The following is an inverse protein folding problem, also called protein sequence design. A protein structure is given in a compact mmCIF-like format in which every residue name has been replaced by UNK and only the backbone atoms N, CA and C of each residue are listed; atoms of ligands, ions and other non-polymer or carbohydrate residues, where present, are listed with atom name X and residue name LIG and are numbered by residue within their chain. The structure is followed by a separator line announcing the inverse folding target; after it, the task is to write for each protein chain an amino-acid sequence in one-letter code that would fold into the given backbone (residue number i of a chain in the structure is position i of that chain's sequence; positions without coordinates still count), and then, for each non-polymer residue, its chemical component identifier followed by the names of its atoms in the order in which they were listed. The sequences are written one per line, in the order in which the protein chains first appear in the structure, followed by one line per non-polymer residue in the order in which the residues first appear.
data_IF_540654813197
#
_entry.id   IF_540654813197
#
_cell.length_a   1.000
_cell.length_b   1.000
_cell.length_c   1.000
_cell.angle_alpha   90.00
_cell.angle_beta   90.00
_cell.angle_gamma   90.00
#
_symmetry.space_group_name_H-M   'P 1'
#
loop_
_entity.id
_entity.type
_entity.pdbx_description
1 polymer ?
#
# COMPACT_ATOMS: atom_id res chain seq x y z
N UNK A 1 -20.90 -8.85 4.12
CA UNK A 1 -20.91 -7.72 4.02
C UNK A 1 -22.14 -6.74 4.05
N UNK A 2 -22.24 -5.83 5.09
CA UNK A 2 -23.13 -4.67 5.19
C UNK A 2 -23.84 -4.38 3.63
N UNK A 3 -24.96 -3.99 3.30
CA UNK A 3 -25.45 -3.27 1.96
C UNK A 3 -24.86 -2.41 2.27
N UNK A 4 -24.09 -1.66 1.15
CA UNK A 4 -24.04 -0.24 0.70
C UNK A 4 -25.34 0.17 0.21
N UNK A 5 -25.88 1.18 0.45
CA UNK A 5 -27.08 1.80 -0.07
C UNK A 5 -26.03 2.69 -1.55
N UNK A 6 -27.06 2.08 -2.55
CA UNK A 6 -26.35 2.35 -3.41
C UNK A 6 -27.16 3.86 -4.17
N UNK A 7 -26.05 4.71 -4.86
CA UNK A 7 -26.67 6.04 -5.02
C UNK A 7 -27.34 5.61 -6.80
N UNK A 8 -28.09 6.38 -7.01
CA UNK A 8 -28.01 6.47 -8.45
C UNK A 8 -28.26 6.50 -9.63
N UNK A 9 -26.62 7.94 -8.94
CA UNK A 9 -26.22 8.40 -10.38
C UNK A 9 -24.69 8.73 -10.06
N UNK A 10 -23.73 8.79 -10.86
CA UNK A 10 -22.20 9.74 -10.78
C UNK A 10 -21.99 10.25 -11.97
N UNK A 11 -21.90 11.54 -11.93
CA UNK A 11 -21.04 11.93 -13.19
C UNK A 11 -19.87 12.75 -12.83
N UNK A 12 -18.49 11.92 -13.42
CA UNK A 12 -17.49 12.02 -13.50
C UNK A 12 -16.97 12.84 -15.01
N UNK A 13 -16.16 13.91 -14.29
CA UNK A 13 -15.96 14.42 -15.33
C UNK A 13 -14.24 14.96 -15.24
N UNK A 14 -13.40 14.29 -16.36
CA UNK A 14 -12.44 15.22 -16.64
C UNK A 14 -12.03 16.90 -16.91
N UNK A 15 -11.06 17.22 -16.25
CA UNK A 15 -11.39 19.12 -16.59
C UNK A 15 -9.66 19.57 -17.16
N UNK A 16 -9.66 20.01 -17.90
CA UNK A 16 -8.08 20.33 -18.49
C UNK A 16 -7.97 19.94 -19.31
N UNK A 17 -6.13 19.32 -19.14
CA UNK A 17 -5.71 18.88 -20.20
C UNK A 17 -5.62 17.59 -20.16
N UNK A 18 -5.74 16.76 -19.48
CA UNK A 18 -5.23 15.14 -18.72
C UNK A 18 -6.83 14.58 -18.19
N UNK A 19 -6.72 12.89 -18.93
CA UNK A 19 -7.66 12.52 -18.56
C UNK A 19 -7.35 11.37 -17.38
N UNK A 20 -6.49 11.88 -16.72
CA UNK A 20 -6.26 11.16 -15.32
C UNK A 20 -5.93 12.18 -14.12
N UNK A 21 -7.28 13.70 -14.57
CA UNK A 21 -7.51 14.78 -13.64
C UNK A 21 -9.04 14.29 -13.55
N UNK A 22 -9.71 13.73 -12.36
CA UNK A 22 -11.11 13.18 -12.85
C UNK A 22 -11.91 13.96 -11.24
N UNK A 23 -13.01 14.62 -11.79
CA UNK A 23 -13.80 15.17 -10.78
C UNK A 23 -15.06 14.82 -10.72
N UNK A 24 -15.67 14.63 -9.70
CA UNK A 24 -17.12 13.98 -9.57
C UNK A 24 -18.08 15.39 -9.32
N UNK A 25 -18.75 15.41 -10.25
CA UNK A 25 -19.66 16.55 -10.12
C UNK A 25 -20.74 16.33 -9.28
N UNK A 26 -20.66 16.68 -7.71
CA UNK A 26 -21.46 16.93 -6.92
C UNK A 26 -22.04 18.41 -6.00
N UNK A 27 -22.66 18.48 -5.12
CA UNK A 27 -22.28 19.55 -4.42
C UNK A 27 -21.13 19.92 -3.31
N UNK A 28 -20.49 18.64 -3.43
CA UNK A 28 -19.05 18.61 -2.51
C UNK A 28 -17.76 18.01 -3.72
N UNK A 29 -16.76 18.67 -2.99
CA UNK A 29 -15.33 18.81 -3.73
C UNK A 29 -15.13 17.37 -3.60
N UNK A 30 -15.32 16.08 -4.55
CA UNK A 30 -14.93 15.13 -5.06
C UNK A 30 -14.25 14.43 -6.13
N UNK A 31 -12.81 14.38 -5.85
CA UNK A 31 -11.89 13.50 -7.39
C UNK A 31 -10.82 12.67 -7.05
N UNK A 32 -11.04 12.45 -7.90
CA UNK A 32 -9.44 11.79 -8.54
C UNK A 32 -8.17 12.10 -9.52
N UNK A 33 -7.02 12.34 -9.13
CA UNK A 33 -6.14 12.50 -10.07
C UNK A 33 -4.77 12.77 -9.58
N UNK A 34 -3.70 12.85 -10.64
CA UNK A 34 -2.46 12.70 -10.25
C UNK A 34 -1.88 14.25 -10.59
N UNK A 35 -1.17 14.91 -9.39
CA UNK A 35 -1.03 16.36 -9.63
C UNK A 35 0.06 16.55 -9.96
N UNK A 36 1.17 15.73 -10.50
CA UNK A 36 2.44 15.49 -11.24
C UNK A 36 2.31 14.90 -12.61
N UNK A 37 1.97 15.94 -13.71
CA UNK A 37 1.86 15.43 -14.97
C UNK A 37 3.18 14.96 -15.32
N UNK A 38 3.07 13.21 -15.38
CA UNK A 38 4.40 12.72 -15.56
C UNK A 38 4.16 12.23 -17.39
N UNK A 39 4.86 12.74 -18.15
CA UNK A 39 4.71 12.12 -19.28
C UNK A 39 5.04 10.41 -19.40
N UNK A 40 4.25 9.39 -19.08
CA UNK A 40 4.58 8.00 -18.79
C UNK A 40 5.05 7.15 -19.79
N UNK A 41 6.00 7.80 -21.01
CA UNK A 41 6.81 7.65 -21.88
C UNK A 41 6.81 6.25 -22.46
N UNK A 42 5.84 5.80 -23.71
CA UNK A 42 5.70 4.89 -24.66
C UNK A 42 4.65 4.02 -23.98
N UNK A 43 3.87 3.77 -22.62
CA UNK A 43 2.61 3.40 -22.51
C UNK A 43 2.15 3.41 -23.24
N UNK A 44 1.44 2.21 -24.02
CA UNK A 44 0.68 2.08 -24.87
C UNK A 44 -1.08 2.59 -24.21
N UNK A 45 -1.70 3.48 -25.23
CA UNK A 45 -2.89 3.68 -24.89
C UNK A 45 -4.41 3.07 -24.51
N UNK A 46 -4.38 1.72 -24.55
CA UNK A 46 -4.76 0.80 -23.49
C UNK A 46 -4.51 0.59 -22.22
N UNK A 47 -2.68 1.16 -22.19
CA UNK A 47 -2.51 0.99 -20.39
C UNK A 47 -2.80 1.91 -19.89
N UNK A 48 -3.08 2.91 -20.61
CA UNK A 48 -3.29 4.39 -19.95
C UNK A 48 -4.86 4.25 -19.66
N UNK A 49 -5.85 3.41 -20.20
CA UNK A 49 -7.21 3.08 -20.60
C UNK A 49 -7.72 2.20 -19.16
N UNK A 50 -6.81 0.97 -18.85
CA UNK A 50 -6.54 0.83 -17.67
C UNK A 50 -6.34 0.86 -16.43
N UNK A 51 -5.25 1.92 -16.32
CA UNK A 51 -5.54 2.81 -15.90
C UNK A 51 -6.61 3.71 -15.17
N UNK A 52 -7.08 4.60 -16.01
CA UNK A 52 -8.38 5.67 -16.22
C UNK A 52 -9.25 4.82 -15.49
N UNK A 53 -9.92 3.10 -16.22
CA UNK A 53 -10.85 2.20 -15.31
C UNK A 53 -10.54 2.11 -14.36
N UNK A 54 -9.43 1.66 -13.67
CA UNK A 54 -9.10 1.73 -12.01
C UNK A 54 -9.44 2.98 -11.51
N UNK A 55 -9.28 4.17 -11.73
CA UNK A 55 -9.30 5.58 -11.27
C UNK A 55 -10.66 5.86 -11.07
N UNK A 56 -11.53 5.53 -11.86
CA UNK A 56 -13.36 5.39 -12.38
C UNK A 56 -13.86 4.53 -11.16
N UNK A 57 -13.32 2.92 -10.58
CA UNK A 57 -13.77 2.32 -9.84
C UNK A 57 -13.63 2.87 -8.71
N UNK A 58 -12.54 3.25 -8.31
CA UNK A 58 -11.61 3.98 -7.17
C UNK A 58 -13.00 4.67 -6.30
N UNK A 59 -12.91 6.12 -7.43
CA UNK A 59 -14.33 6.91 -6.94
C UNK A 59 -15.50 6.44 -7.00
N UNK A 60 -16.27 5.46 -7.82
CA UNK A 60 -17.46 4.87 -7.57
C UNK A 60 -17.61 3.74 -6.83
N UNK A 61 -16.55 3.04 -6.32
CA UNK A 61 -16.65 1.79 -4.84
C UNK A 61 -17.17 2.72 -3.35
N UNK A 62 -17.34 3.82 -3.16
CA UNK A 62 -17.71 3.74 -1.93
C UNK A 62 -19.39 3.88 -2.05
N UNK A 63 -19.92 3.90 -3.41
CA UNK A 63 -21.12 4.12 -3.67
C UNK A 63 -22.08 3.38 -4.48
N UNK A 64 -21.09 2.69 -5.65
CA UNK A 64 -21.93 1.51 -6.39
C UNK A 64 -23.03 2.39 -7.20
N UNK A 65 -23.20 3.20 -7.64
CA UNK A 65 -24.23 3.88 -8.70
C UNK A 65 -24.26 3.06 -9.83
N UNK A 66 -25.75 3.31 -10.14
CA UNK A 66 -26.56 2.05 -10.74
C UNK A 66 -26.17 2.79 -12.43
N UNK A 67 -26.12 4.61 -12.38
CA UNK A 67 -25.17 4.87 -13.64
C UNK A 67 -24.29 5.52 -13.53
N UNK A 68 -23.15 5.55 -14.50
CA UNK A 68 -21.69 6.16 -14.61
C UNK A 68 -22.06 7.38 -15.59
N UNK A 69 -22.32 8.51 -15.55
CA UNK A 69 -21.62 9.49 -16.91
C UNK A 69 -20.46 10.23 -16.60
N UNK A 70 -20.07 9.92 -17.63
CA UNK A 70 -18.78 10.48 -18.18
C UNK A 70 -18.63 11.72 -19.73
N UNK A 71 -17.28 12.36 -19.32
CA UNK A 71 -16.98 13.00 -20.52
C UNK A 71 -15.75 12.33 -21.30
N UNK A 72 -15.45 11.15 -21.13
CA UNK A 72 -14.43 10.39 -21.45
C UNK A 72 -14.81 8.88 -21.66
N UNK A 73 -13.86 8.27 -22.51
CA UNK A 73 -14.25 6.84 -22.88
C UNK A 73 -13.57 6.33 -21.35
N UNK A 74 -14.48 5.04 -20.90
CA UNK A 74 -14.21 3.86 -20.11
C UNK A 74 -13.84 2.52 -20.75
N UNK A 75 -12.89 2.16 -21.22
CA UNK A 75 -12.24 0.85 -22.07
C UNK A 75 -12.53 -0.48 -21.72
N UNK A 76 -11.83 -0.58 -19.77
CA UNK A 76 -11.55 -1.61 -19.59
C UNK A 76 -13.12 -2.10 -18.65
N UNK A 77 -14.24 -1.92 -18.76
CA UNK A 77 -15.29 -2.38 -17.69
C UNK A 77 -15.51 -3.22 -17.59
N UNK A 78 -14.94 -4.55 -17.44
CA UNK A 78 -14.77 -6.01 -17.25
C UNK A 78 -13.83 -6.02 -15.82
N UNK A 79 -13.21 -4.87 -15.23
CA UNK A 79 -12.97 -4.68 -13.89
C UNK A 79 -14.15 -4.06 -13.18
N UNK A 80 -14.82 -3.26 -13.72
CA UNK A 80 -15.98 -2.59 -12.84
C UNK A 80 -17.36 -3.55 -12.58
N UNK A 81 -17.19 -3.93 -13.75
CA UNK A 81 -18.45 -5.62 -13.79
C UNK A 81 -18.10 -5.91 -12.58
N UNK A 82 -16.36 -7.18 -12.63
CA UNK A 82 -16.30 -8.21 -11.55
C UNK A 82 -16.25 -7.26 -10.31
N UNK A 83 -15.72 -5.70 -9.91
CA UNK A 83 -16.30 -5.30 -8.53
C UNK A 83 -17.72 -5.25 -8.40
N UNK A 84 -18.61 -5.00 -9.01
CA UNK A 84 -19.97 -4.61 -8.53
C UNK A 84 -20.36 -6.23 -8.04
N UNK A 85 -20.24 -7.14 -9.45
CA UNK A 85 -20.72 -8.33 -8.72
C UNK A 85 -19.80 -9.29 -7.35
N UNK A 86 -18.85 -8.63 -7.43
CA UNK A 86 -18.03 -9.00 -5.92
C UNK A 86 -18.66 -8.84 -4.76
N UNK A 87 -19.28 -7.07 -4.45
CA UNK A 87 -19.89 -7.00 -3.58
C UNK A 87 -21.62 -7.19 -3.68
N UNK A 88 -21.91 -7.99 -4.38
CA UNK A 88 -23.49 -8.46 -4.79
C UNK A 88 -24.65 -7.60 -6.07
N UNK A 89 -23.51 -6.54 -6.36
CA UNK A 89 -24.52 -5.61 -7.57
C UNK A 89 -24.36 -6.19 -8.62
N UNK A 90 -25.43 -4.78 -9.38
CA UNK A 90 -25.43 -5.13 -11.05
C UNK A 90 -24.72 -4.52 -11.71
N UNK A 91 -23.60 -4.49 -12.62
CA UNK A 91 -22.75 -3.19 -13.19
C UNK A 91 -23.70 -2.40 -13.40
N UNK A 92 -22.92 -1.20 -13.68
CA UNK A 92 -23.55 0.34 -13.86
C UNK A 92 -23.73 0.00 -15.21
N UNK A 93 -24.90 1.36 -15.31
CA UNK A 93 -24.86 1.84 -16.92
C UNK A 93 -24.03 2.58 -17.29
N UNK A 94 -22.80 2.78 -17.98
CA UNK A 94 -22.06 3.85 -18.64
C UNK A 94 -22.97 4.72 -19.54
N UNK A 95 -22.87 6.03 -19.65
CA UNK A 95 -23.36 7.10 -20.35
C UNK A 95 -22.06 8.14 -20.62
N UNK A 96 -22.13 8.39 -22.12
CA UNK A 96 -20.76 9.16 -22.44
C UNK A 96 -21.75 11.09 -22.41
N UNK A 97 -21.67 11.85 -22.02
CA UNK A 97 -22.27 13.05 -22.19
C UNK A 97 -20.78 14.28 -22.68
N UNK A 98 -21.20 15.07 -23.60
CA UNK A 98 -19.90 16.17 -23.68
C UNK A 98 -18.49 15.39 -23.85
N UNK A 99 -18.48 14.85 -25.02
CA UNK A 99 -17.13 14.21 -25.61
C UNK A 99 -15.48 14.77 -25.35
N UNK A 100 -15.06 14.83 -24.41
CA UNK A 100 -13.59 16.02 -24.63
C UNK A 100 -12.75 14.83 -25.43
N UNK A 101 -12.33 15.52 -26.81
CA UNK A 101 -10.64 14.83 -27.18
C UNK A 101 -10.26 15.69 -27.08
N UNK A 102 -8.53 15.03 -26.38
CA UNK A 102 -7.70 15.79 -25.89
C UNK A 102 -6.60 14.95 -27.33
N UNK A 103 -5.99 16.18 -27.30
CA UNK A 103 -4.80 15.81 -28.26
C UNK A 103 -3.51 15.42 -27.57
N UNK A 104 -3.05 13.86 -27.83
CA UNK A 104 -1.73 13.68 -27.27
C UNK A 104 -0.72 14.17 -27.93
N UNK A 105 -0.26 14.78 -26.33
CA UNK A 105 1.30 15.22 -26.63
C UNK A 105 2.55 13.92 -26.31
N UNK A 106 2.36 13.70 -27.81
CA UNK A 106 3.97 12.77 -28.51
C UNK A 106 4.89 13.42 -27.32
N UNK A 107 5.46 13.51 -26.29
CA UNK A 107 6.84 13.66 -25.86
C UNK A 107 7.69 12.76 -25.96
N UNK A 108 9.12 12.51 -26.56
CA UNK A 108 9.87 11.51 -27.18
C UNK A 108 10.20 10.54 -25.90
N UNK A 109 10.31 9.51 -26.43
CA UNK A 109 11.04 8.17 -25.23
C UNK A 109 12.00 9.01 -24.92
N UNK A 110 12.26 8.94 -23.51
CA UNK A 110 12.89 9.33 -22.78
C UNK A 110 13.19 7.64 -22.10
N UNK A 111 13.94 7.00 -22.64
CA UNK A 111 14.54 5.36 -22.08
C UNK A 111 15.11 5.64 -20.98
N UNK A 112 14.71 5.12 -20.08
CA UNK A 112 15.43 4.76 -18.79
C UNK A 112 15.94 3.94 -18.69
N UNK A 113 17.44 3.85 -17.66
CA UNK A 113 18.00 2.56 -17.48
C UNK A 113 17.12 1.37 -17.60
N UNK A 114 17.45 0.01 -18.11
CA UNK A 114 16.68 -0.86 -18.27
C UNK A 114 16.64 -1.27 -16.62
N UNK A 115 15.66 -1.72 -16.15
CA UNK A 115 15.34 -2.51 -15.08
C UNK A 115 14.15 -3.52 -15.28
N UNK A 116 14.55 -4.72 -14.33
CA UNK A 116 14.11 -6.11 -14.39
C UNK A 116 12.58 -5.73 -13.79
N UNK A 117 12.84 -5.25 -12.65
CA UNK A 117 11.69 -5.33 -11.28
C UNK A 117 11.27 -3.72 -10.97
N UNK A 118 9.98 -3.53 -10.29
CA UNK A 118 9.52 -2.70 -9.97
C UNK A 118 8.90 -2.99 -8.40
N UNK A 119 8.82 -1.85 -7.47
CA UNK A 119 8.37 -2.57 -5.93
C UNK A 119 7.46 -1.44 -5.82
N UNK A 120 6.39 -0.90 -5.63
CA UNK A 120 5.66 -0.08 -4.78
C UNK A 120 6.21 -0.29 -2.94
N UNK A 121 6.73 1.00 -2.75
CA UNK A 121 7.10 1.57 -1.75
C UNK A 121 7.25 2.42 -1.05
N UNK A 122 6.11 1.99 0.04
CA UNK A 122 5.87 2.85 1.26
C UNK A 122 6.41 3.51 2.44
N UNK A 123 7.74 3.07 2.46
CA UNK A 123 8.89 3.49 3.39
C UNK A 123 8.76 2.76 4.91
N UNK A 124 7.15 1.48 4.63
CA UNK A 124 7.09 1.12 6.03
C UNK A 124 7.82 -0.61 5.23
N UNK A 125 7.95 -1.40 6.89
CA UNK A 125 8.62 -2.69 7.64
C UNK A 125 8.63 -3.44 6.44
N UNK A 126 6.96 -3.20 5.67
CA UNK A 126 7.26 -4.93 4.31
C UNK A 126 7.79 -4.42 2.66
N UNK A 127 7.07 -3.31 2.21
CA UNK A 127 8.13 -2.75 1.23
C UNK A 127 9.47 -2.04 1.90
N UNK A 128 10.09 -2.19 2.73
CA UNK A 128 11.69 -2.05 3.29
C UNK A 128 12.46 -3.23 2.99
N UNK A 129 11.65 -4.12 3.36
CA UNK A 129 12.07 -5.85 3.47
C UNK A 129 12.12 -6.18 2.12
N UNK A 130 11.05 -6.19 1.17
CA UNK A 130 10.92 -6.11 0.03
C UNK A 130 12.37 -5.62 -1.05
N UNK A 131 12.49 -4.51 -1.04
CA UNK A 131 13.62 -3.97 -2.08
C UNK A 131 15.61 -4.84 -1.60
N UNK A 132 15.32 -4.96 -0.02
CA UNK A 132 16.96 -5.40 0.82
C UNK A 132 16.70 -6.93 -0.12
N UNK A 133 15.86 -7.76 0.02
CA UNK A 133 15.67 -8.93 -0.61
C UNK A 133 16.10 -9.12 -2.32
N UNK A 134 15.81 -8.24 -2.64
CA UNK A 134 16.39 -7.84 -4.49
C UNK A 134 17.54 -7.40 -4.31
N UNK A 135 17.89 -6.80 -3.07
CA UNK A 135 19.46 -6.19 -3.44
C UNK A 135 20.06 -7.63 -3.10
N UNK A 136 20.06 -7.76 -1.94
CA UNK A 136 20.63 -9.36 -1.94
C UNK A 136 20.54 -10.39 -2.64
N UNK A 137 19.50 -10.39 -3.59
CA UNK A 137 19.78 -11.16 -4.73
C UNK A 137 20.22 -10.84 -5.99
N UNK A 138 20.69 -9.33 -5.85
CA UNK A 138 21.32 -8.63 -7.05
C UNK A 138 20.36 -8.52 -8.15
N UNK A 139 19.28 -7.85 -7.65
CA UNK A 139 17.85 -7.61 -8.72
C UNK A 139 17.52 -6.20 -8.87
N UNK A 140 17.87 -5.56 -10.12
CA UNK A 140 17.43 -4.34 -10.32
C UNK A 140 16.34 -3.78 -9.88
N UNK A 141 15.79 -2.88 -9.40
CA UNK A 141 14.56 -2.40 -8.86
C UNK A 141 14.56 -0.87 -8.93
N UNK A 142 12.93 -0.48 -9.14
CA UNK A 142 12.66 0.51 -8.98
C UNK A 142 11.89 0.73 -8.07
N UNK A 143 11.84 1.34 -7.29
CA UNK A 143 10.97 2.02 -6.11
C UNK A 143 9.64 2.58 -6.72
N UNK A 144 8.37 2.06 -6.85
CA UNK A 144 7.57 3.53 -6.78
C UNK A 144 6.70 3.59 -5.88
N UNK A 145 6.61 5.30 -5.12
CA UNK A 145 5.65 5.54 -4.12
C UNK A 145 4.30 6.45 -4.45
N UNK A 146 3.54 6.12 -4.21
CA UNK A 146 2.25 6.98 -4.05
C UNK A 146 1.59 7.50 -3.52
N UNK A 147 2.11 8.94 -3.11
CA UNK A 147 1.56 9.61 -2.42
C UNK A 147 0.14 9.67 -2.29
N UNK A 148 -0.72 10.17 -1.44
CA UNK A 148 -1.87 10.67 -1.01
C UNK A 148 -3.08 9.43 -1.25
N UNK A 149 -2.41 7.68 -1.38
CA UNK A 149 -3.38 7.08 -1.09
C UNK A 149 -4.43 7.23 -0.45
N UNK A 150 -3.58 7.02 0.77
CA UNK A 150 -4.05 7.34 2.66
C UNK A 150 -4.47 8.89 2.44
N UNK A 151 -5.17 9.34 3.45
CA UNK A 151 -5.32 10.64 3.92
C UNK A 151 -4.33 10.80 4.91
N UNK A 152 -3.76 9.52 5.74
CA UNK A 152 -3.43 10.18 7.17
C UNK A 152 -1.43 9.68 6.78
N UNK A 153 -0.43 10.30 7.13
CA UNK A 153 0.83 9.54 7.24
C UNK A 153 1.34 9.83 5.96
N UNK A 154 0.91 10.81 5.41
CA UNK A 154 1.49 11.02 3.82
C UNK A 154 2.95 11.85 3.95
N UNK A 155 3.05 12.22 4.35
CA UNK A 155 4.18 13.53 4.49
C UNK A 155 5.39 12.43 4.87
N UNK A 156 5.36 11.98 6.09
CA UNK A 156 6.47 11.01 6.50
C UNK A 156 6.52 9.60 6.18
N UNK A 157 5.55 9.18 5.57
CA UNK A 157 5.65 8.07 4.58
C UNK A 157 6.52 8.51 3.20
N UNK A 158 6.56 9.47 2.43
CA UNK A 158 7.18 9.91 1.36
C UNK A 158 9.03 10.15 2.23
N UNK A 159 9.37 11.26 3.27
CA UNK A 159 10.18 11.20 3.78
C UNK A 159 10.80 9.57 3.87
N UNK A 160 10.56 8.81 4.93
CA UNK A 160 11.44 7.30 4.23
C UNK A 160 11.68 7.05 3.60
N UNK A 161 10.80 6.52 2.57
CA UNK A 161 10.67 5.67 1.55
C UNK A 161 11.82 6.47 0.71
N UNK A 162 11.78 7.75 0.34
CA UNK A 162 12.91 8.03 -0.25
C UNK A 162 14.16 8.05 0.17
N UNK A 163 14.51 8.34 2.25
CA UNK A 163 15.60 8.39 2.56
C UNK A 163 16.22 6.83 2.54
N UNK A 164 15.04 5.87 2.49
CA UNK A 164 15.70 4.55 2.50
C UNK A 164 16.21 4.32 0.86
N UNK A 165 15.52 4.87 -0.24
CA UNK A 165 15.87 4.48 -1.72
C UNK A 165 17.28 5.22 -1.74
N UNK A 166 17.24 6.77 -1.60
CA UNK A 166 18.73 7.28 -1.47
C UNK A 166 19.63 6.40 -0.97
N UNK A 167 19.77 6.41 0.60
CA UNK A 167 20.58 5.20 1.24
C UNK A 167 21.22 4.05 0.49
N UNK A 168 20.17 3.54 0.03
CA UNK A 168 20.42 2.45 -0.90
C UNK A 168 21.01 2.23 -2.32
N UNK A 169 20.43 3.46 -2.65
CA UNK A 169 20.72 3.60 -4.17
C UNK A 169 19.91 2.66 -4.81
N UNK A 170 18.41 2.95 -4.37
CA UNK A 170 18.00 2.43 -5.37
C UNK A 170 16.73 3.42 -6.33
N UNK A 171 16.76 3.46 -7.72
CA UNK A 171 15.98 4.23 -8.48
C UNK A 171 14.17 4.65 -7.44
N UNK A 172 13.79 5.76 -7.78
CA UNK A 172 13.27 6.30 -6.77
C UNK A 172 11.50 7.03 -7.78
N UNK A 173 10.84 6.53 -7.78
CA UNK A 173 9.89 7.12 -8.25
C UNK A 173 9.28 7.93 -7.61
N UNK A 174 8.41 9.35 -7.69
CA UNK A 174 7.65 9.91 -6.28
C UNK A 174 6.46 9.86 -7.57
N UNK A 175 5.03 9.18 -6.84
CA UNK A 175 3.62 9.78 -8.13
C UNK A 175 2.64 10.45 -6.89
N UNK A 176 2.70 11.75 -6.83
CA UNK A 176 1.34 12.10 -6.04
C UNK A 176 0.22 12.57 -6.41
N UNK A 177 -0.48 11.55 -5.81
CA UNK A 177 -2.51 11.56 -6.21
C UNK A 177 -3.39 13.02 -5.40
N UNK A 178 -3.63 13.52 -5.66
CA UNK A 178 -5.36 14.31 -5.27
C UNK A 178 -6.11 13.51 -5.20
N UNK A 179 -6.46 12.97 -3.54
CA UNK A 179 -7.41 11.71 -3.65
C UNK A 179 -8.54 12.14 -2.64
N UNK A 180 -10.30 12.93 -3.10
CA UNK A 180 -11.18 12.92 -2.59
C UNK A 180 -11.98 11.72 -3.20
N UNK A 181 -11.99 10.36 -3.01
CA UNK A 181 -12.40 9.65 -3.75
C UNK A 181 -13.97 9.48 -2.39
N UNK A 182 -13.86 9.09 -1.27
CA UNK A 182 -14.76 9.02 0.45
C UNK A 182 -14.20 7.66 0.03
N UNK A 183 -13.29 7.16 0.00
CA UNK A 183 -13.27 6.09 0.00
C UNK A 183 -11.92 5.81 1.28
N UNK A 184 -12.64 5.97 2.93
CA UNK A 184 -11.26 5.76 3.60
C UNK A 184 -12.12 4.36 4.66
N UNK A 185 -10.98 4.36 5.72
CA UNK A 185 -11.22 3.32 6.49
C UNK A 185 -10.54 1.72 6.27
N UNK A 186 -11.41 1.10 6.55
CA UNK A 186 -11.32 -0.58 6.17
C UNK A 186 -11.81 -0.40 4.53
N UNK A 187 -12.40 0.17 3.93
CA UNK A 187 -13.41 0.35 2.63
C UNK A 187 -12.60 0.58 1.40
N UNK A 188 -10.97 1.37 1.84
CA UNK A 188 -10.45 1.32 1.08
C UNK A 188 -9.99 0.23 0.30
N UNK A 189 -9.96 -0.84 0.94
CA UNK A 189 -9.27 -1.94 0.21
C UNK A 189 -10.29 -2.64 -0.88
N UNK A 190 -11.29 -2.15 -1.35
CA UNK A 190 -12.86 -2.32 -2.42
C UNK A 190 -11.44 -2.03 -3.80
N UNK A 191 -10.36 -1.08 -3.81
CA UNK A 191 -10.05 -0.77 -4.72
C UNK A 191 -8.43 -0.28 -4.79
N UNK A 192 -7.94 -0.51 -3.58
CA UNK A 192 -6.51 0.25 -2.79
C UNK A 192 -5.21 -0.23 -3.98
N UNK A 193 -5.41 -1.49 -4.17
CA UNK A 193 -4.03 -2.41 -4.36
C UNK A 193 -4.15 -2.47 -5.60
N UNK A 194 -5.31 -2.42 -6.48
CA UNK A 194 -5.07 -2.48 -8.02
C UNK A 194 -4.76 -0.88 -8.39
N UNK A 195 -5.42 -0.17 -7.74
CA UNK A 195 -5.10 1.66 -7.97
C UNK A 195 -3.50 1.71 -7.40
N UNK A 196 -2.77 1.13 -6.68
CA UNK A 196 -1.59 1.17 -6.59
C UNK A 196 -0.74 0.64 -7.32
N UNK A 197 -1.42 -1.15 -7.58
CA UNK A 197 -0.97 -1.60 -8.51
C UNK A 197 -0.21 -0.83 -10.11
N UNK A 198 -1.98 -0.39 -11.02
CA UNK A 198 -1.39 -0.03 -12.05
C UNK A 198 -1.21 1.23 -12.39
N UNK A 199 -1.16 2.00 -11.32
CA UNK A 199 -0.83 3.72 -11.15
C UNK A 199 1.02 3.20 -10.89
N UNK A 200 1.70 1.92 -10.11
CA UNK A 200 2.79 1.73 -10.38
C UNK A 200 3.43 1.07 -11.45
N UNK A 201 2.70 0.14 -12.09
CA UNK A 201 3.22 -0.26 -13.54
C UNK A 201 3.32 0.41 -14.64
N UNK A 202 2.43 1.70 -14.74
CA UNK A 202 2.47 2.57 -15.94
C UNK A 202 4.15 3.69 -15.46
N UNK A 203 4.07 3.81 -13.83
CA UNK A 203 5.13 4.23 -13.86
C UNK A 203 6.15 4.01 -14.21
N UNK A 204 6.51 2.55 -13.84
CA UNK A 204 7.90 1.54 -13.86
C UNK A 204 7.79 1.39 -15.69
N UNK A 205 6.80 1.46 -16.49
CA UNK A 205 6.97 1.14 -17.76
C UNK A 205 7.88 1.53 -18.79
N UNK A 206 8.30 2.86 -18.41
CA UNK A 206 9.29 3.47 -19.04
C UNK A 206 10.99 2.62 -19.30
N UNK A 207 11.16 1.43 -18.00
CA UNK A 207 12.12 1.66 -17.33
C UNK A 207 12.43 -0.50 -17.82
N UNK A 208 11.46 -0.70 -18.74
CA UNK A 208 11.42 -2.00 -19.23
C UNK A 208 11.11 -3.23 -18.00
N UNK A 209 10.23 -2.77 -17.03
CA UNK A 209 10.21 -4.01 -16.43
C UNK A 209 9.02 -4.89 -16.33
N UNK A 210 9.23 -6.02 -16.02
CA UNK A 210 8.36 -7.06 -16.73
C UNK A 210 7.83 -7.80 -15.62
N UNK A 211 8.28 -7.35 -14.24
CA UNK A 211 7.24 -7.47 -12.79
C UNK A 211 7.37 -6.71 -11.86
N UNK A 212 6.45 -6.02 -11.26
CA UNK A 212 5.87 -5.27 -10.45
C UNK A 212 5.06 -6.07 -9.28
N UNK A 213 5.81 -5.59 -8.16
CA UNK A 213 5.65 -6.08 -6.86
C UNK A 213 5.13 -5.08 -6.16
N UNK A 214 3.51 -5.13 -5.29
CA UNK A 214 2.60 -4.51 -4.56
C UNK A 214 2.60 -5.49 -3.19
N UNK A 215 1.97 -4.79 -2.20
CA UNK A 215 1.82 -5.06 -0.99
C UNK A 215 0.23 -5.34 -1.16
N UNK A 216 -0.04 -6.50 -0.75
CA UNK A 216 -1.50 -6.94 -1.22
C UNK A 216 -1.86 -8.71 -0.36
N UNK A 217 -3.13 -9.07 0.07
CA UNK A 217 -3.00 -10.39 0.97
C UNK A 217 -4.22 -10.71 -0.60
N UNK A 218 -3.70 -11.85 -0.64
CA UNK A 218 -4.40 -13.00 -1.85
C UNK A 218 -5.10 -13.75 -1.31
N UNK A 219 -6.17 -12.82 -0.71
CA UNK A 219 -7.30 -14.40 0.37
C UNK A 219 -8.10 -14.98 -0.90
N UNK A 220 -8.11 -16.45 -0.57
CA UNK A 220 -8.92 -17.23 -1.57
C UNK A 220 -10.78 -16.83 -0.87
N UNK A 221 -10.89 -17.28 -0.12
CA UNK A 221 -12.28 -16.71 0.16
C UNK A 221 -12.92 -15.67 0.66
N UNK A 222 -13.88 -14.62 -0.62
CA UNK A 222 -14.30 -13.81 -1.29
C UNK A 222 -14.98 -13.54 0.42
N UNK A 223 -15.42 -14.19 1.11
CA UNK A 223 -16.23 -13.59 2.66
C UNK A 223 -15.72 -13.25 3.01
N UNK A 224 -14.34 -13.44 3.25
CA UNK A 224 -13.33 -12.69 4.29
C UNK A 224 -12.52 -11.50 3.95
N UNK A 225 -12.50 -10.88 2.76
CA UNK A 225 -11.26 -10.00 2.12
C UNK A 225 -12.40 -9.28 1.46
N UNK A 226 -11.86 -8.02 1.26
CA UNK A 226 -12.45 -7.08 0.17
C UNK A 226 -11.85 -7.42 -1.39
N UNK A 227 -12.59 -6.72 -2.42
CA UNK A 227 -12.34 -7.16 -3.83
C UNK A 227 -10.70 -7.08 -4.09
N UNK A 228 -9.60 -5.75 -3.67
CA UNK A 228 -8.60 -5.94 -3.90
C UNK A 228 -7.48 -6.89 -2.88
N UNK A 229 -8.37 -7.71 -2.48
CA UNK A 229 -7.69 -8.58 -1.30
C UNK A 229 -7.57 -10.52 -1.66
N UNK A 230 -8.35 -10.18 -3.16
CA UNK A 230 -9.09 -11.55 -3.17
C UNK A 230 -8.57 -12.20 -4.36
N UNK A 231 -7.85 -13.14 -4.21
CA UNK A 231 -6.90 -13.84 -5.24
C UNK A 231 -7.79 -14.13 -6.74
N UNK A 232 -8.94 -14.25 -6.61
CA UNK A 232 -9.19 -14.55 -8.37
C UNK A 232 -9.36 -13.06 -8.98
N UNK A 233 -9.45 -11.79 -7.47
CA UNK A 233 -9.18 -10.80 -8.46
C UNK A 233 -8.09 -9.94 -9.44
N UNK A 234 -7.34 -10.56 -8.35
CA UNK A 234 -5.68 -10.63 -8.92
C UNK A 234 -5.59 -11.28 -10.47
N UNK A 235 -6.06 -12.44 -10.17
CA UNK A 235 -5.60 -13.05 -11.89
C UNK A 235 -6.23 -12.46 -13.07
N UNK A 236 -7.49 -11.96 -12.31
CA UNK A 236 -8.29 -11.25 -13.58
C UNK A 236 -7.59 -9.79 -13.74
N UNK A 237 -7.11 -8.90 -12.84
CA UNK A 237 -6.62 -7.65 -13.17
C UNK A 237 -5.17 -8.11 -13.80
N UNK A 238 -4.05 -9.10 -13.70
CA UNK A 238 -2.97 -9.22 -14.74
C UNK A 238 -3.71 -9.68 -15.96
N UNK A 239 -4.57 -10.01 -16.28
CA UNK A 239 -5.35 -10.11 -17.61
C UNK A 239 -5.42 -9.43 -18.50
N UNK A 240 -6.13 -8.37 -17.73
CA UNK A 240 -6.33 -6.89 -18.02
C UNK A 240 -4.56 -6.07 -17.99
N UNK A 241 -3.82 -6.07 -17.44
CA UNK A 241 -2.51 -5.91 -17.60
C UNK A 241 -2.03 -6.33 -19.10
N UNK A 242 -2.35 -7.64 -18.94
CA UNK A 242 -1.44 -8.46 -20.69
C UNK A 242 -2.15 -7.36 -21.75
N UNK A 243 -3.45 -7.65 -21.69
CA UNK A 243 -4.71 -7.41 -22.92
C UNK A 243 -4.22 -5.86 -22.73
N UNK A 244 -3.53 -5.25 -22.35
CA UNK A 244 -3.31 -3.48 -22.19
C UNK A 244 -1.82 -3.37 -22.53
N UNK A 245 -0.87 -4.49 -23.06
CA UNK A 245 0.32 -4.33 -23.46
C UNK A 245 1.10 -3.90 -22.67
N UNK A 246 1.20 -3.75 -21.24
CA UNK A 246 2.22 -3.41 -20.23
C UNK A 246 3.27 -4.42 -20.14
N UNK A 247 3.29 -5.08 -20.85
CA UNK A 247 4.14 -6.32 -20.76
C UNK A 247 4.46 -6.85 -19.60
N UNK A 248 4.21 -6.78 -18.50
CA UNK A 248 4.34 -6.93 -17.04
C UNK A 248 3.54 -7.65 -16.30
N UNK A 249 3.90 -8.65 -15.38
CA UNK A 249 3.29 -9.50 -14.47
C UNK A 249 3.02 -8.08 -13.12
N UNK A 250 2.20 -8.38 -12.45
CA UNK A 250 2.00 -7.64 -11.38
C UNK A 250 1.22 -8.72 -9.91
N UNK A 251 2.26 -8.60 -9.49
CA UNK A 251 2.16 -9.77 -8.09
C UNK A 251 1.84 -8.82 -7.00
N UNK A 252 1.26 -9.31 -6.14
CA UNK A 252 0.84 -9.10 -4.50
C UNK A 252 1.51 -9.81 -3.47
N UNK A 253 2.43 -9.54 -2.40
CA UNK A 253 2.86 -10.24 -1.54
C UNK A 253 3.19 -9.88 -0.46
N UNK A 254 2.25 -10.86 0.76
CA UNK A 254 2.40 -10.70 2.06
C UNK A 254 4.04 -11.66 2.57
N UNK A 255 4.64 -10.91 3.13
CA UNK A 255 5.70 -10.90 3.91
C UNK A 255 5.70 -12.22 5.11
N UNK A 256 4.48 -11.89 5.82
CA UNK A 256 4.55 -12.51 6.91
C UNK A 256 5.46 -11.65 8.31
N UNK A 257 5.26 -11.94 9.18
CA UNK A 257 5.33 -10.93 10.34
C UNK A 257 6.44 -10.97 11.18
N UNK A 258 7.03 -12.75 11.59
CA UNK A 258 7.60 -12.54 12.63
C UNK A 258 9.25 -13.27 12.25
N UNK A 259 9.29 -14.19 11.32
CA UNK A 259 10.47 -14.48 10.55
C UNK A 259 10.85 -13.74 9.87
N UNK A 260 10.45 -12.40 9.78
CA UNK A 260 10.36 -11.09 9.15
C UNK A 260 11.75 -10.42 9.53
N UNK A 261 11.30 -10.45 11.01
CA UNK A 261 12.45 -9.73 11.50
C UNK A 261 13.71 -10.21 12.38
N UNK A 262 13.44 -11.29 11.80
CA UNK A 262 15.25 -12.04 11.80
C UNK A 262 15.56 -11.97 10.36
N UNK A 263 15.25 -11.82 9.63
CA UNK A 263 15.64 -11.99 8.42
C UNK A 263 15.87 -10.31 7.98
N UNK A 264 15.09 -9.42 8.77
CA UNK A 264 15.34 -8.09 8.39
C UNK A 264 17.13 -7.79 8.95
N UNK A 265 17.03 -8.33 10.49
CA UNK A 265 18.27 -8.11 11.03
C UNK A 265 19.49 -9.17 10.70
N UNK A 266 19.22 -9.95 9.63
CA UNK A 266 19.98 -10.78 9.05
C UNK A 266 21.06 -10.09 7.15
N UNK A 267 19.26 -9.46 6.97
CA UNK A 267 20.00 -8.30 5.53
C UNK A 267 20.82 -7.01 6.08
N UNK A 268 20.30 -6.63 6.90
CA UNK A 268 20.73 -5.09 7.71
C UNK A 268 22.00 -5.58 7.58
N UNK A 269 22.64 -6.33 8.41
CA UNK A 269 24.09 -6.96 8.32
C UNK A 269 25.21 -7.46 7.28
N UNK A 270 24.14 -8.29 5.83
CA UNK A 270 24.63 -8.94 4.84
C UNK A 270 24.81 -7.83 3.80
N UNK A 271 24.20 -6.89 3.98
CA UNK A 271 24.16 -5.44 3.17
C UNK A 271 24.86 -4.64 3.38
N UNK A 272 24.80 -4.18 4.55
CA UNK A 272 25.52 -3.35 5.48
C UNK A 272 24.47 -1.98 5.41
N UNK A 273 23.29 -2.07 5.12
CA UNK A 273 22.22 -1.51 5.56
C UNK A 273 21.40 -1.25 6.36
N UNK A 274 20.70 0.02 6.45
CA UNK A 274 19.76 0.39 7.89
C UNK A 274 18.76 0.16 7.15
N UNK A 275 17.35 -0.51 8.11
CA UNK A 275 15.67 -0.79 7.76
C UNK A 275 15.53 -0.77 8.89
N UNK A 276 15.43 -1.32 9.98
CA UNK A 276 14.30 -0.64 11.44
C UNK A 276 14.05 0.57 11.72
N UNK A 277 15.84 1.72 11.43
CA UNK A 277 15.77 2.62 11.99
C UNK A 277 15.00 3.63 11.09
N UNK A 278 14.82 3.29 9.26
CA UNK A 278 14.61 4.34 8.18
C UNK A 278 12.73 3.98 8.05
N UNK A 279 12.00 2.37 8.75
CA UNK A 279 10.89 2.60 8.67
C UNK A 279 9.80 3.22 8.69
N UNK A 280 8.78 3.78 8.02
CA UNK A 280 7.79 4.95 8.94
C UNK A 280 6.66 3.57 9.09
N UNK A 281 6.60 3.75 10.27
CA UNK A 281 5.70 2.93 11.35
C UNK A 281 5.78 3.25 12.95
N UNK A 282 5.00 2.97 13.53
CA UNK A 282 5.06 2.99 14.88
C UNK A 282 6.74 2.36 15.26
N UNK A 283 7.70 1.75 14.89
CA UNK A 283 8.67 1.12 15.08
C UNK A 283 10.00 2.02 15.10
N UNK A 284 10.23 3.43 14.40
CA UNK A 284 11.01 4.36 14.36
C UNK A 284 10.56 5.48 15.08
N UNK A 285 11.46 5.81 16.12
CA UNK A 285 11.16 7.09 17.09
C UNK A 285 11.22 8.28 16.50
N UNK A 286 11.56 8.56 15.44
CA UNK A 286 12.06 9.96 14.34
C UNK A 286 10.63 10.11 13.64
N UNK A 287 10.12 9.79 13.31
CA UNK A 287 8.84 9.43 13.13
C UNK A 287 7.53 9.80 13.30
N UNK A 288 7.66 9.58 14.62
CA UNK A 288 6.04 9.18 16.03
C UNK A 288 5.37 10.69 15.43
N UNK A 289 3.86 9.87 15.26
CA UNK A 289 3.12 11.30 15.13
C UNK A 289 2.80 11.52 16.66
N UNK A 290 2.21 12.93 17.60
CA UNK A 290 2.32 12.79 18.51
C UNK A 290 1.40 12.10 19.56
N UNK A 291 0.08 11.91 18.57
CA UNK A 291 -0.67 11.22 19.32
C UNK A 291 -0.41 9.96 19.44
N UNK A 292 0.45 9.11 18.60
CA UNK A 292 0.62 8.08 19.01
C UNK A 292 1.54 7.53 20.39
N UNK A 293 1.65 8.26 20.75
CA UNK A 293 2.72 8.51 22.32
C UNK A 293 1.78 8.15 23.11
N UNK A 294 0.79 9.04 23.37
CA UNK A 294 -0.51 9.25 24.04
C UNK A 294 -1.23 7.89 23.94
N UNK A 295 -1.32 7.86 22.99
CA UNK A 295 -2.04 5.84 22.80
C UNK A 295 -1.06 4.95 23.60
N UNK A 296 0.32 4.99 23.06
CA UNK A 296 1.13 4.07 23.98
C UNK A 296 1.04 4.37 25.82
N UNK A 297 0.73 5.37 25.91
CA UNK A 297 1.05 5.67 27.53
C UNK A 297 0.01 5.22 28.49
N UNK A 298 -1.44 5.30 27.41
CA UNK A 298 -2.69 4.51 27.99
C UNK A 298 -2.21 2.98 27.95
N UNK A 299 -2.01 2.33 26.80
CA UNK A 299 -2.38 1.27 26.41
C UNK A 299 -1.30 0.55 27.12
N UNK A 300 -0.17 0.75 27.72
CA UNK A 300 0.89 -0.09 27.90
C UNK A 300 2.02 1.16 28.78
N UNK A 301 0.99 1.42 30.17
CA UNK A 301 1.15 2.38 31.11
C UNK A 301 2.64 1.92 31.95
N UNK A 302 2.78 0.67 31.70
CA UNK A 302 4.17 0.25 33.05
C UNK A 302 5.26 0.18 31.59
N UNK A 303 5.30 -0.20 30.65
CA UNK A 303 6.62 0.24 29.59
C UNK A 303 6.57 1.13 29.54
N UNK A 304 5.77 1.99 29.55
CA UNK A 304 5.65 3.71 28.78
C UNK A 304 6.30 4.69 30.32
N UNK A 305 6.03 4.32 31.69
CA UNK A 305 6.98 4.48 33.09
C UNK A 305 8.20 4.17 32.97
N UNK A 306 8.64 2.84 32.52
CA UNK A 306 9.80 2.44 32.78
C UNK A 306 10.51 2.39 31.93
N UNK A 307 10.55 3.21 30.82
CA UNK A 307 11.22 3.05 29.86
C UNK A 307 11.83 4.22 29.19
N UNK A 308 12.51 4.49 28.58
CA UNK A 308 13.52 5.99 27.92
C UNK A 308 13.21 6.51 26.94
N UNK A 309 12.04 5.15 25.89
CA UNK A 309 11.40 5.80 24.58
C UNK A 309 12.02 5.04 23.98
N UNK A 310 12.98 3.62 24.15
CA UNK A 310 13.25 2.95 22.74
C UNK A 310 11.84 2.18 22.22
N UNK A 311 10.33 1.95 22.86
CA UNK A 311 9.42 1.09 22.92
C UNK A 311 8.11 1.73 22.34
N UNK A 312 7.70 0.58 21.64
CA UNK A 312 6.13 0.58 21.85
C UNK A 312 5.52 -0.66 21.65
N UNK A 313 4.57 -0.47 22.36
CA UNK A 313 3.74 -1.88 22.98
C UNK A 313 2.21 -2.03 22.52
N UNK A 314 1.65 -0.23 21.98
CA UNK A 314 0.80 -0.24 21.96
C UNK A 314 -0.24 -1.18 20.72
N UNK A 315 0.11 -1.90 19.65
CA UNK A 315 -0.93 -2.96 19.14
C UNK A 315 -0.12 -4.06 18.80
N UNK A 316 -0.46 -5.28 18.33
CA UNK A 316 -0.31 -6.08 17.75
C UNK A 316 1.76 -6.42 17.20
N UNK A 317 1.46 -5.42 15.65
CA UNK A 317 2.67 -5.71 15.23
C UNK A 317 3.58 -5.10 16.44
N UNK A 318 3.63 -3.61 16.94
CA UNK A 318 4.85 -3.26 17.78
C UNK A 318 5.07 -4.30 19.01
N UNK A 319 4.33 -4.77 19.41
CA UNK A 319 4.61 -6.02 20.12
C UNK A 319 5.53 -7.12 19.53
N UNK A 320 4.89 -7.69 18.31
CA UNK A 320 5.67 -8.65 17.10
C UNK A 320 7.02 -8.51 17.12
N UNK A 321 6.93 -7.18 16.03
CA UNK A 321 8.72 -6.58 16.42
C UNK A 321 9.81 -6.71 17.31
N UNK A 322 9.26 -5.78 18.40
CA UNK A 322 10.16 -5.72 19.52
C UNK A 322 9.99 -7.03 20.15
N UNK A 323 9.50 -7.85 20.07
CA UNK A 323 9.88 -8.83 21.11
C UNK A 323 10.65 -9.99 19.71
N UNK A 324 10.45 -9.79 18.47
CA UNK A 324 11.24 -10.10 17.52
C UNK A 324 12.61 -9.66 17.90
N UNK A 325 13.35 -8.19 17.64
CA UNK A 325 14.32 -7.87 18.53
C UNK A 325 15.01 -8.17 19.10
N UNK A 326 14.34 -8.69 20.09
CA UNK A 326 14.86 -8.80 21.66
C UNK A 326 15.34 -10.35 21.19
N UNK A 327 14.45 -11.12 20.77
CA UNK A 327 14.61 -12.55 20.58
C UNK A 327 15.73 -13.07 19.20
N UNK A 328 16.21 -11.91 18.59
CA UNK A 328 17.06 -12.61 17.45
C UNK A 328 18.52 -11.07 17.70
N UNK A 329 18.12 -10.99 19.22
CA UNK A 329 19.38 -10.08 19.50
C UNK A 329 20.05 -8.95 18.86
N UNK A 330 19.04 -8.00 18.21
CA UNK A 330 19.27 -6.78 17.46
C UNK A 330 20.46 -6.11 18.48
N UNK A 331 21.63 -5.85 17.92
CA UNK A 331 22.88 -5.05 18.20
C UNK A 331 22.39 -3.63 19.05
N UNK A 332 20.95 -3.26 18.75
CA UNK A 332 20.34 -1.87 18.60
C UNK A 332 19.81 -1.82 20.58
N UNK A 333 19.65 -3.35 20.70
CA UNK A 333 18.20 -3.54 22.22
C UNK A 333 19.46 -4.49 23.39
N UNK A 334 20.71 -4.44 22.92
CA UNK A 334 21.54 -5.30 23.61
C UNK A 334 22.15 -4.54 25.43
N UNK A 335 21.80 -3.29 25.21
CA UNK A 335 21.91 -2.28 26.14
C UNK A 335 20.48 -2.04 26.87
N UNK A 336 19.54 -2.93 26.68
CA UNK A 336 18.20 -2.64 27.18
C UNK A 336 18.27 -3.75 28.47
N UNK A 337 18.42 -3.25 29.63
CA UNK A 337 17.90 -3.80 30.71
C UNK A 337 17.41 -5.26 31.43
N UNK A 338 17.52 -5.94 31.55
CA UNK A 338 16.91 -7.07 31.93
C UNK A 338 15.31 -6.72 32.72
N UNK A 339 15.34 -5.65 33.11
CA UNK A 339 13.75 -5.12 33.89
C UNK A 339 13.11 -4.85 32.94
N UNK A 340 13.84 -3.82 31.96
CA UNK A 340 12.87 -3.59 31.27
C UNK A 340 12.17 -4.69 29.90
N UNK A 341 13.35 -5.58 29.91
CA UNK A 341 12.56 -6.58 29.28
C UNK A 341 11.56 -7.75 29.72
N UNK A 342 11.30 -7.77 30.95
CA UNK A 342 10.61 -8.45 32.52
C UNK A 342 9.25 -7.72 31.99
N UNK A 343 9.47 -6.27 32.05
CA UNK A 343 8.28 -5.60 32.13
C UNK A 343 7.25 -5.62 30.82
N UNK A 344 8.41 -5.79 29.58
CA UNK A 344 7.22 -5.37 28.33
C UNK A 344 6.68 -7.12 28.09
N UNK A 345 7.76 -8.47 28.79
CA UNK A 345 6.77 -9.55 28.61
C UNK A 345 5.56 -9.80 29.23
N UNK A 346 5.44 -9.10 30.69
CA UNK A 346 4.33 -9.36 31.51
C UNK A 346 3.36 -8.10 30.97
N UNK A 347 3.55 -7.15 30.47
CA UNK A 347 2.62 -6.33 29.68
C UNK A 347 2.06 -6.98 28.57
N UNK A 348 2.81 -7.68 27.87
CA UNK A 348 2.30 -8.73 26.90
C UNK A 348 1.30 -9.73 27.07
N UNK A 349 1.80 -10.26 27.87
CA UNK A 349 0.68 -11.49 28.19
C UNK A 349 -0.68 -10.45 28.94
N UNK A 350 -0.35 -9.34 29.66
CA UNK A 350 -1.76 -8.86 30.17
C UNK A 350 -2.64 -8.82 28.66
N UNK A 351 -2.02 -7.77 28.24
CA UNK A 351 -2.37 -7.34 26.53
C UNK A 351 -3.08 -8.66 25.92
N UNK A 352 -2.63 -9.50 25.36
CA UNK A 352 -3.12 -11.04 25.19
C UNK A 352 -4.41 -11.43 25.88
N UNK A 353 -4.40 -11.07 27.36
CA UNK A 353 -5.53 -11.49 28.10
C UNK A 353 -7.11 -10.64 27.78
N UNK A 354 -6.61 -9.20 27.56
CA UNK A 354 -7.31 -8.10 27.88
C UNK A 354 -8.31 -8.33 26.54
N UNK A 355 -7.62 -8.16 25.55
CA UNK A 355 -7.78 -8.23 23.91
C UNK A 355 -7.72 -9.54 23.48
N UNK A 356 -8.47 -10.56 23.84
CA UNK A 356 -8.93 -11.63 23.38
C UNK A 356 -9.13 -11.85 21.71
N UNK A 357 -9.73 -11.08 21.24
CA UNK A 357 -9.07 -11.15 19.12
C UNK A 357 -8.45 -10.89 18.77
N UNK A 358 -7.42 -9.83 19.84
CA UNK A 358 -6.16 -9.88 19.18
C UNK A 358 -5.45 -11.05 19.63
N UNK A 359 -5.52 -12.09 20.21
CA UNK A 359 -4.90 -13.25 20.67
C UNK A 359 -5.06 -14.07 19.90
N UNK A 360 -6.14 -14.29 19.00
CA UNK A 360 -6.54 -14.90 17.95
C UNK A 360 -6.01 -14.78 16.62
N UNK A 361 -5.25 -13.72 16.58
CA UNK A 361 -4.18 -12.98 15.46
C UNK A 361 -2.63 -13.04 15.56
N UNK A 362 -2.32 -14.13 16.79
CA UNK A 362 -1.00 -14.03 16.96
C UNK A 362 -0.45 -15.61 16.69
N UNK A 363 0.60 -15.26 15.69
CA UNK A 363 1.03 -16.67 15.34
C UNK A 363 1.50 -17.48 16.01
N UNK A 364 1.86 -18.71 16.25
CA UNK A 364 2.80 -20.13 16.74
C UNK A 364 3.93 -19.59 17.56
N UNK A 365 4.59 -18.75 16.46
CA UNK A 365 6.16 -18.28 16.30
C UNK A 365 6.45 -16.66 17.08
N UNK A 366 4.85 -16.52 17.62
CA UNK A 366 4.86 -15.03 18.52
C UNK A 366 4.59 -15.75 20.02
N UNK A 367 4.33 -16.62 20.61
CA UNK A 367 4.21 -17.19 21.55
C UNK A 367 4.69 -17.89 22.19
N UNK A 368 5.81 -18.29 21.05
CA UNK A 368 7.12 -19.38 21.59
C UNK A 368 7.90 -18.46 21.97
N UNK A 369 8.47 -17.44 21.19
CA UNK A 369 9.50 -16.63 20.98
C UNK A 369 8.75 -15.74 22.58
N UNK A 370 7.69 -15.21 22.42
CA UNK A 370 7.33 -14.80 24.04
C UNK A 370 7.87 -15.23 25.61
N UNK A 371 7.60 -16.90 25.45
CA UNK A 371 7.82 -17.68 26.24
C UNK A 371 8.95 -17.83 26.56
N UNK A 372 9.95 -17.83 25.27
CA UNK A 372 11.71 -17.89 25.77
C UNK A 372 12.17 -16.63 26.28
N UNK A 373 11.52 -15.75 26.26
CA UNK A 373 11.91 -14.28 27.17
C UNK A 373 11.44 -14.48 28.40
N UNK A 374 10.30 -15.42 28.61
CA UNK A 374 10.17 -15.01 30.13
C UNK A 374 11.46 -15.30 31.17
#
# INVERSE_FOLDING_TARGET
MSGIEQCERIHINVSGKDFLDMNVLTGEKRGLGLVEHRDYGGVPEEGMGLMRTVMVAHLIAPFFPKIVETNFGVTEKVFIDELYKYYGYRPPIFKMSDEIKFEKQNKGEEVLQKIEYASAHSGGLDSAYRLALMQEKKKPVVAVHLRNLNRKGNHEEFVASKKQCDEWKIPYELVRLRNNSKNDGFDTMRTRDFLLAVVSAVTAYPYGVNKMFVEGDMVEDPAKSHFSENAGAWKMFNNLIAEANLKMEVEGIDVGDIETVGEVIRLEKSLGIDIIPLVQNCFSATYQLPNSRQKWVRETPEIAKNSSGHWCGSCLKCRRMTMGRLFYHDPRFRSVPKEEIEYFVKDTYSWLRKYRHNGDLVTASFLKHLEQLR
#
